data_IF_755337840920
#
_entry.id   IF_755337840920
#
_cell.length_a   1.000
_cell.length_b   1.000
_cell.length_c   1.000
_cell.angle_alpha   90.00
_cell.angle_beta   90.00
_cell.angle_gamma   90.00
#
_symmetry.space_group_name_H-M   'P 1'
#
loop_
_entity.id
_entity.type
_entity.pdbx_description
1 polymer ?
#
# COMPACT_ATOMS: atom_id res chain seq x y z
N UNK A 1 3.39 -8.32 -17.83
CA UNK A 1 4.26 -7.95 -16.55
C UNK A 1 5.04 -6.89 -17.08
N UNK A 2 5.33 -5.88 -16.78
CA UNK A 2 6.32 -4.94 -17.01
C UNK A 2 7.30 -4.44 -16.02
N UNK A 3 8.28 -5.14 -15.80
CA UNK A 3 9.16 -4.36 -14.64
C UNK A 3 9.92 -2.89 -14.39
N UNK A 4 9.12 -2.75 -13.96
CA UNK A 4 10.22 -1.02 -13.81
C UNK A 4 11.14 -1.02 -13.07
N UNK A 5 12.17 -0.50 -13.66
CA UNK A 5 13.45 -0.80 -13.13
C UNK A 5 13.51 0.09 -11.56
N UNK A 6 13.90 0.09 -10.72
CA UNK A 6 14.37 0.71 -9.41
C UNK A 6 16.16 1.20 -9.52
N UNK A 7 15.50 2.48 -9.14
CA UNK A 7 16.73 3.12 -8.77
C UNK A 7 17.42 2.91 -7.33
N UNK A 8 19.07 3.54 -7.32
CA UNK A 8 20.15 2.98 -6.55
C UNK A 8 20.09 2.63 -5.32
N UNK A 9 21.78 1.84 -5.19
CA UNK A 9 21.69 1.70 -3.68
C UNK A 9 21.32 1.88 -2.59
N UNK A 10 20.70 1.93 -1.56
CA UNK A 10 20.27 2.22 -0.33
C UNK A 10 19.20 1.00 0.04
N UNK A 11 18.24 1.75 1.13
CA UNK A 11 17.17 0.26 1.37
C UNK A 11 16.69 0.27 0.13
N UNK A 12 16.74 -1.24 -0.15
CA UNK A 12 16.31 -2.09 -1.24
C UNK A 12 14.46 -1.62 -0.94
N UNK A 13 14.27 -1.13 -1.99
CA UNK A 13 12.84 -0.29 -2.65
C UNK A 13 11.73 -1.19 -2.76
N UNK A 14 10.46 -1.17 -2.22
CA UNK A 14 8.98 -1.67 -2.39
C UNK A 14 8.86 -1.57 -3.28
N UNK A 15 8.66 -3.08 -4.47
CA UNK A 15 8.45 -3.29 -5.47
C UNK A 15 7.17 -4.06 -5.30
N UNK A 16 6.55 -3.03 -6.38
CA UNK A 16 5.17 -2.96 -6.73
C UNK A 16 4.73 -3.63 -7.90
N UNK A 17 4.10 -4.85 -7.88
CA UNK A 17 4.25 -5.60 -9.56
C UNK A 17 2.60 -4.83 -10.13
N UNK A 18 2.11 -4.38 -10.93
CA UNK A 18 1.50 -3.92 -11.79
C UNK A 18 0.70 -4.71 -13.02
N UNK A 19 -0.83 -4.94 -12.84
CA UNK A 19 -1.32 -5.91 -14.04
C UNK A 19 -1.58 -4.86 -15.59
N UNK A 20 -1.58 -5.40 -16.33
CA UNK A 20 -1.14 -4.65 -17.55
C UNK A 20 -2.75 -4.41 -17.63
N UNK A 21 -3.41 -5.36 -17.41
CA UNK A 21 -5.19 -4.97 -17.65
C UNK A 21 -5.89 -3.98 -16.56
N UNK A 22 -5.48 -4.11 -15.56
CA UNK A 22 -6.18 -3.34 -14.50
C UNK A 22 -5.82 -1.64 -14.72
N UNK A 23 -4.07 -1.78 -15.48
CA UNK A 23 -3.67 0.24 -15.80
C UNK A 23 -4.07 0.55 -16.75
N UNK A 24 -4.89 -0.68 -17.60
CA UNK A 24 -5.77 0.08 -18.81
C UNK A 24 -7.14 0.81 -18.48
N UNK A 25 -7.51 1.06 -16.61
CA UNK A 25 -8.59 1.63 -16.75
C UNK A 25 -7.81 2.98 -15.49
N UNK A 26 -8.49 4.27 -16.87
CA UNK A 26 -7.45 5.54 -16.03
C UNK A 26 -7.80 5.43 -14.66
N UNK A 27 -8.82 5.21 -13.86
CA UNK A 27 -9.54 5.84 -12.88
C UNK A 27 -8.65 4.97 -11.31
N UNK A 28 -8.03 3.69 -11.94
CA UNK A 28 -8.05 2.38 -11.12
C UNK A 28 -6.46 3.10 -10.35
N UNK A 29 -6.20 2.46 -9.17
CA UNK A 29 -5.15 2.57 -8.65
C UNK A 29 -4.78 1.37 -8.33
N UNK A 30 -3.74 1.00 -8.54
CA UNK A 30 -3.55 -0.87 -8.33
C UNK A 30 -2.34 -1.39 -7.80
N UNK A 31 -2.10 -2.54 -7.26
CA UNK A 31 -0.73 -2.41 -7.27
C UNK A 31 -0.89 -4.07 -5.76
N UNK A 32 0.18 -4.74 -6.32
CA UNK A 32 0.24 -6.06 -5.75
C UNK A 32 2.10 -6.12 -5.08
N UNK A 33 1.86 -6.14 -3.95
CA UNK A 33 3.53 -6.07 -2.80
C UNK A 33 3.96 -7.37 -3.19
N UNK A 34 5.32 -6.96 -3.32
CA UNK A 34 6.41 -8.24 -3.03
C UNK A 34 6.77 -8.31 -1.63
N UNK A 35 7.54 -9.50 -1.42
CA UNK A 35 8.08 -9.63 -0.33
C UNK A 35 9.22 -8.46 0.11
N UNK A 36 9.82 -8.18 -0.71
CA UNK A 36 11.05 -7.19 -0.37
C UNK A 36 11.12 -6.05 0.16
N UNK A 37 11.96 -5.53 1.08
CA UNK A 37 11.91 -3.65 0.73
C UNK A 37 10.98 -3.20 2.12
N UNK A 38 10.79 -3.90 3.02
CA UNK A 38 10.09 -3.38 4.06
C UNK A 38 10.81 -3.59 5.56
N UNK A 39 9.95 -3.02 6.71
CA UNK A 39 10.68 -3.45 8.02
C UNK A 39 11.06 -4.32 8.95
N UNK A 40 9.79 -5.41 8.60
CA UNK A 40 10.10 -6.23 9.34
C UNK A 40 11.18 -7.57 9.10
N UNK A 41 11.86 -7.96 10.56
CA UNK A 41 12.78 -8.84 10.97
C UNK A 41 12.80 -10.08 10.59
N UNK A 42 11.33 -10.53 10.45
CA UNK A 42 10.93 -11.96 10.31
C UNK A 42 11.10 -12.23 9.11
N UNK A 43 11.18 -13.43 8.73
CA UNK A 43 11.41 -14.14 7.79
C UNK A 43 12.67 -13.67 6.41
N UNK A 44 13.66 -13.73 7.02
CA UNK A 44 14.95 -13.57 6.30
C UNK A 44 15.38 -11.88 6.18
N UNK A 45 14.70 -10.97 7.07
CA UNK A 45 15.11 -9.50 6.98
C UNK A 45 14.28 -8.96 6.52
N UNK A 46 14.27 -7.49 6.30
CA UNK A 46 13.97 -6.74 5.31
C UNK A 46 12.82 -7.09 4.76
N UNK A 47 11.21 -7.79 5.58
CA UNK A 47 10.77 -8.37 4.46
C UNK A 47 9.73 -6.67 4.94
N UNK A 48 8.63 -6.67 3.64
CA UNK A 48 7.20 -6.32 3.73
C UNK A 48 6.06 -6.51 3.71
N UNK A 49 5.98 -7.50 5.06
CA UNK A 49 5.03 -8.08 6.20
C UNK A 49 3.88 -6.60 6.36
N UNK A 50 2.72 -7.00 5.57
CA UNK A 50 1.86 -6.62 5.71
C UNK A 50 0.17 -6.87 6.51
N UNK A 51 0.78 -8.14 6.65
CA UNK A 51 -0.04 -9.13 8.29
C UNK A 51 0.47 -8.74 9.24
N UNK A 52 -0.75 -8.21 10.64
CA UNK A 52 -0.40 -8.09 11.62
C UNK A 52 0.17 -10.05 12.27
N UNK A 53 1.32 -10.49 12.92
CA UNK A 53 1.28 -11.51 13.69
C UNK A 53 1.75 -11.80 14.88
N UNK A 54 2.31 -12.65 15.03
CA UNK A 54 2.52 -12.63 16.47
C UNK A 54 4.22 -13.07 16.67
N UNK A 55 4.97 -13.41 15.44
CA UNK A 55 5.85 -13.23 14.93
C UNK A 55 6.81 -12.09 14.55
N UNK A 56 6.01 -10.86 14.22
CA UNK A 56 6.67 -9.93 13.58
C UNK A 56 6.19 -8.46 14.95
N UNK A 57 6.88 -7.49 14.99
CA UNK A 57 6.94 -6.17 15.24
C UNK A 57 5.53 -5.58 14.55
N UNK A 58 4.34 -5.31 15.31
CA UNK A 58 3.62 -4.02 15.28
C UNK A 58 3.66 -2.75 14.35
N UNK A 59 4.68 -2.51 14.80
CA UNK A 59 5.43 -1.24 14.17
C UNK A 59 5.80 -1.51 13.00
N UNK A 60 6.65 -2.60 12.60
CA UNK A 60 7.00 -2.65 11.57
C UNK A 60 6.25 -3.23 10.64
N UNK A 61 5.25 -3.74 11.03
CA UNK A 61 4.22 -3.92 10.04
C UNK A 61 3.69 -2.81 9.98
N UNK A 62 2.91 -1.85 10.70
CA UNK A 62 2.39 -0.52 10.47
C UNK A 62 3.57 0.56 9.54
N UNK A 63 4.55 0.38 9.91
CA UNK A 63 5.90 1.60 8.88
C UNK A 63 5.36 0.65 7.61
N UNK A 64 5.63 -0.88 6.99
CA UNK A 64 5.31 -1.55 6.19
C UNK A 64 3.69 -1.03 5.22
N UNK A 65 2.97 -1.42 5.60
CA UNK A 65 1.67 -0.25 5.31
C UNK A 65 1.53 1.14 5.00
N UNK A 66 2.29 2.05 5.23
CA UNK A 66 2.53 3.09 5.23
C UNK A 66 3.25 3.20 4.16
N UNK A 67 4.40 2.16 3.74
CA UNK A 67 5.19 2.63 2.76
C UNK A 67 4.70 2.20 1.82
N UNK A 68 4.15 1.28 1.82
CA UNK A 68 3.47 -0.13 0.68
C UNK A 68 2.29 1.52 0.07
N UNK A 69 1.44 1.84 0.94
CA UNK A 69 0.59 2.88 0.94
C UNK A 69 0.96 4.21 0.01
N UNK A 70 1.68 5.08 0.30
CA UNK A 70 2.45 5.63 -0.35
C UNK A 70 3.09 4.98 -1.27
N UNK A 71 3.58 4.08 -1.49
CA UNK A 71 4.16 3.96 -3.13
C UNK A 71 2.99 3.33 -4.51
N UNK A 72 2.23 2.81 -3.75
CA UNK A 72 1.07 2.53 -4.67
C UNK A 72 -0.12 3.64 -5.00
N UNK A 73 -0.07 4.57 -4.47
CA UNK A 73 -0.33 5.44 -4.82
C UNK A 73 -0.21 7.19 -5.47
N UNK A 74 1.60 6.90 -5.28
CA UNK A 74 2.26 7.94 -5.82
C UNK A 74 1.88 8.29 -7.15
N UNK A 75 1.66 7.66 -7.85
CA UNK A 75 1.44 7.93 -9.98
C UNK A 75 0.13 8.41 -9.66
N UNK A 76 -0.48 8.53 -8.77
CA UNK A 76 -2.29 9.39 -8.99
C UNK A 76 -2.11 10.73 -8.33
N UNK A 77 -0.73 11.01 -6.82
CA UNK A 77 -0.26 12.08 -5.91
C UNK A 77 -0.05 13.15 -7.30
N UNK A 78 1.09 12.73 -8.14
CA UNK A 78 1.45 13.35 -9.19
C UNK A 78 0.81 13.84 -10.31
N UNK A 79 -0.69 13.42 -10.86
CA UNK A 79 -1.00 14.26 -11.38
C UNK A 79 -2.32 14.42 -10.68
N UNK A 80 -2.76 15.26 -9.60
CA UNK A 80 -3.69 15.62 -9.35
C UNK A 80 -3.41 16.69 -8.46
N UNK A 81 -2.59 17.76 -8.52
CA UNK A 81 -2.26 18.88 -8.13
C UNK A 81 -3.62 19.61 -6.82
N UNK A 82 -4.53 19.45 -7.94
CA UNK A 82 -5.65 20.77 -7.04
C UNK A 82 -6.28 20.32 -6.00
N UNK A 83 -6.44 19.15 -5.36
CA UNK A 83 -7.24 18.40 -4.49
C UNK A 83 -6.59 17.74 -3.30
N UNK A 84 -5.11 17.98 -3.27
CA UNK A 84 -4.45 17.16 -1.97
C UNK A 84 -4.15 18.40 -1.05
N UNK A 85 -4.69 18.11 0.10
CA UNK A 85 -3.81 18.91 0.86
C UNK A 85 -2.56 17.97 1.30
N UNK A 86 -1.55 18.59 2.41
CA UNK A 86 -0.50 17.80 2.55
C UNK A 86 -0.38 16.27 2.84
N UNK A 87 0.33 15.57 1.74
CA UNK A 87 0.40 14.18 1.31
C UNK A 87 -0.50 13.61 2.30
N UNK A 88 -1.57 13.62 1.88
CA UNK A 88 -2.33 12.53 2.01
C UNK A 88 -2.58 11.11 1.66
N UNK A 89 -1.71 10.36 2.35
CA UNK A 89 -1.63 9.03 2.30
C UNK A 89 -3.19 8.60 2.33
N UNK A 90 -3.52 7.66 1.41
CA UNK A 90 -5.02 6.90 1.82
C UNK A 90 -4.80 5.78 2.92
N UNK A 91 -6.18 6.08 3.30
CA UNK A 91 -6.10 4.84 4.60
C UNK A 91 -6.29 3.70 4.06
N UNK A 92 -5.71 2.80 4.46
CA UNK A 92 -5.65 1.68 4.12
C UNK A 92 -6.68 0.59 5.07
N UNK A 93 -7.96 0.40 4.80
CA UNK A 93 -8.82 -0.45 5.19
C UNK A 93 -8.42 -1.95 5.22
N UNK A 94 -8.39 -2.45 6.26
CA UNK A 94 -8.22 -4.11 6.27
C UNK A 94 -8.93 -5.08 7.10
N UNK A 95 -9.20 -6.13 6.56
CA UNK A 95 -10.55 -6.97 7.13
C UNK A 95 -9.85 -8.14 7.99
N UNK A 96 -10.45 -8.42 9.17
CA UNK A 96 -9.86 -10.01 9.33
C UNK A 96 -10.32 -11.25 8.40
N UNK A 97 -9.28 -11.94 7.83
CA UNK A 97 -9.82 -12.66 6.94
C UNK A 97 -9.66 -13.54 7.55
N UNK A 98 -11.02 -14.67 7.56
CA UNK A 98 -11.58 -15.79 8.20
C UNK A 98 -12.09 -17.37 7.35
N UNK A 99 -11.36 -16.93 5.59
CA UNK A 99 -11.83 -17.50 4.77
C UNK A 99 -13.19 -18.52 4.40
N UNK A 100 -13.75 -16.86 4.66
CA UNK A 100 -15.38 -17.14 4.41
C UNK A 100 -15.53 -15.98 3.30
N UNK A 101 -16.71 -16.44 2.43
CA UNK A 101 -17.13 -15.25 1.38
C UNK A 101 -17.70 -14.32 2.01
N UNK A 102 -17.57 -13.77 3.26
CA UNK A 102 -18.84 -12.48 3.71
C UNK A 102 -17.80 -10.98 2.88
N UNK A 103 -18.67 -10.43 2.21
CA UNK A 103 -18.45 -8.96 1.73
C UNK A 103 -18.64 -7.67 2.76
N UNK A 104 -17.87 -6.90 2.69
CA UNK A 104 -18.03 -5.30 3.71
C UNK A 104 -18.08 -4.68 2.11
N UNK A 105 -19.37 -3.89 2.51
CA UNK A 105 -19.16 -3.01 1.72
C UNK A 105 -18.66 -1.46 2.16
N UNK A 106 -17.77 -0.78 1.66
CA UNK A 106 -17.34 0.35 2.11
C UNK A 106 -17.97 1.69 1.04
N UNK A 107 -18.02 2.56 1.68
CA UNK A 107 -18.26 4.04 1.22
C UNK A 107 -17.10 4.96 1.97
N UNK A 108 -16.83 6.19 1.57
CA UNK A 108 -15.99 7.64 2.01
C UNK A 108 -16.95 7.96 2.97
N UNK A 109 -16.22 7.54 4.31
CA UNK A 109 -16.86 8.68 5.32
C UNK A 109 -16.69 9.67 5.27
N UNK A 110 -17.71 10.50 4.72
CA UNK A 110 -18.52 11.75 5.03
C UNK A 110 -17.22 12.20 6.58
N UNK A 111 -16.56 13.42 6.15
CA UNK A 111 -16.12 14.00 7.41
C UNK A 111 -17.28 15.12 7.69
N UNK A 112 -18.00 15.27 8.84
CA UNK A 112 -18.62 15.94 9.26
C UNK A 112 -17.99 16.95 9.83
N UNK A 113 -18.04 18.01 8.88
CA UNK A 113 -17.82 19.42 8.94
C UNK A 113 -17.80 19.61 10.56
N UNK A 114 -17.09 20.01 11.13
CA UNK A 114 -17.03 21.16 12.77
C UNK A 114 -17.63 22.37 12.49
N UNK A 115 -18.93 22.68 13.10
CA UNK A 115 -19.33 23.59 13.53
C UNK A 115 -18.46 24.87 14.05
#
# INVERSE_FOLDING_TARGET
MVKVESPAKGKAAIDVLRADSLARIPWLVHGFSTRSGGSSRTYGGRALNLGFATQDSRAAVQMNRRAFASVVTADRLTRSPARSGPKSIWPLITVRQIHSDLIHHRAAQRRRARD
#
